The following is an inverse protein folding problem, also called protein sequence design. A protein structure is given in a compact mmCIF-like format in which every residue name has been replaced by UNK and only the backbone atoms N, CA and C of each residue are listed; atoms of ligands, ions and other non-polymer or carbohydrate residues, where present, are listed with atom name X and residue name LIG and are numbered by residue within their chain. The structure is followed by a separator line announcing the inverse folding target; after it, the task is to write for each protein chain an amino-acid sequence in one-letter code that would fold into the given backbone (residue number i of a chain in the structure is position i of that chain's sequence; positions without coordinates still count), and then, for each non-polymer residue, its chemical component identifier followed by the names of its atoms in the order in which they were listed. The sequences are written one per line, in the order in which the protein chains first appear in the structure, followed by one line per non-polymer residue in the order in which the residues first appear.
data_IF_063351437374
#
_entry.id   IF_063351437374
#
_cell.length_a   1.000
_cell.length_b   1.000
_cell.length_c   1.000
_cell.angle_alpha   90.00
_cell.angle_beta   90.00
_cell.angle_gamma   90.00
#
_symmetry.space_group_name_H-M   'P 1'
#
loop_
_entity.id
_entity.type
_entity.pdbx_description
1 polymer ?
#
# COMPACT_ATOMS: atom_id res chain seq x y z
N UNK A 1 -30.10 -39.39 -7.32
CA UNK A 1 -29.97 -38.29 -8.19
C UNK A 1 -28.64 -37.48 -8.73
N UNK A 2 -28.52 -37.67 -10.11
CA UNK A 2 -26.83 -37.15 -10.21
C UNK A 2 -27.20 -35.54 -10.11
N UNK A 3 -26.56 -34.45 -9.36
CA UNK A 3 -26.57 -33.52 -9.25
C UNK A 3 -25.55 -32.81 -11.07
N UNK A 4 -25.92 -33.24 -11.39
CA UNK A 4 -25.10 -32.14 -13.30
C UNK A 4 -24.81 -31.21 -12.96
N UNK A 5 -23.87 -30.56 -12.98
CA UNK A 5 -22.70 -29.42 -13.09
C UNK A 5 -23.23 -28.75 -13.92
N UNK A 6 -23.80 -27.88 -14.48
CA UNK A 6 -24.51 -27.23 -16.05
C UNK A 6 -23.15 -26.43 -15.88
N UNK A 7 -22.30 -26.69 -16.45
CA UNK A 7 -20.96 -26.12 -16.79
C UNK A 7 -21.35 -25.13 -18.15
N UNK A 8 -22.13 -24.46 -17.94
CA UNK A 8 -22.86 -22.92 -19.36
C UNK A 8 -20.98 -23.07 -20.34
N UNK A 9 -20.71 -23.41 -20.86
CA UNK A 9 -19.50 -22.98 -22.09
C UNK A 9 -19.80 -21.47 -22.44
N UNK A 10 -18.40 -20.74 -22.08
CA UNK A 10 -18.48 -19.66 -22.68
C UNK A 10 -19.08 -19.01 -23.87
N UNK A 11 -19.69 -19.92 -24.99
CA UNK A 11 -20.37 -20.35 -25.68
C UNK A 11 -22.04 -20.11 -25.41
N UNK A 12 -22.33 -20.93 -24.47
CA UNK A 12 -24.02 -20.57 -24.39
C UNK A 12 -24.33 -19.29 -23.24
N UNK A 13 -23.18 -19.18 -22.72
CA UNK A 13 -22.86 -17.53 -21.93
C UNK A 13 -23.38 -16.18 -23.06
N UNK A 14 -22.45 -16.28 -24.21
CA UNK A 14 -22.74 -15.33 -25.43
C UNK A 14 -23.48 -15.39 -26.07
N UNK A 15 -24.53 -16.29 -26.44
CA UNK A 15 -25.54 -16.61 -26.89
C UNK A 15 -27.06 -16.17 -25.70
N UNK A 16 -26.82 -16.10 -24.63
CA UNK A 16 -28.01 -15.56 -23.73
C UNK A 16 -27.54 -14.20 -23.95
N UNK A 17 -26.77 -13.47 -23.78
CA UNK A 17 -26.80 -12.28 -24.03
C UNK A 17 -27.01 -11.47 -25.38
N UNK A 18 -27.33 -12.25 -26.73
CA UNK A 18 -27.83 -11.72 -27.84
C UNK A 18 -29.38 -11.87 -27.83
N UNK A 19 -30.03 -12.54 -26.98
CA UNK A 19 -31.46 -12.85 -26.53
C UNK A 19 -31.81 -11.85 -25.80
N UNK A 20 -31.23 -11.10 -24.90
CA UNK A 20 -31.26 -9.87 -24.47
C UNK A 20 -30.59 -8.34 -24.39
N UNK A 21 -31.49 -7.17 -25.38
CA UNK A 21 -30.60 -6.26 -25.84
C UNK A 21 -29.51 -5.58 -24.69
N UNK A 22 -30.66 -5.31 -23.42
CA UNK A 22 -30.46 -4.54 -23.09
C UNK A 22 -28.42 -5.19 -21.97
N UNK A 23 -28.78 -6.25 -22.08
CA UNK A 23 -27.73 -6.85 -21.06
C UNK A 23 -26.43 -7.00 -21.87
N UNK A 24 -26.95 -7.07 -23.52
CA UNK A 24 -25.84 -7.34 -24.38
C UNK A 24 -24.94 -5.94 -24.39
N UNK A 25 -25.83 -4.73 -24.27
CA UNK A 25 -25.14 -3.80 -24.40
C UNK A 25 -24.21 -3.07 -23.08
N UNK A 26 -24.81 -4.10 -21.55
CA UNK A 26 -24.15 -3.57 -20.46
C UNK A 26 -22.79 -4.23 -20.80
N UNK A 27 -22.82 -5.89 -21.25
CA UNK A 27 -21.75 -6.62 -21.29
C UNK A 27 -20.75 -5.90 -22.05
N UNK A 28 -21.12 -5.54 -23.30
CA UNK A 28 -20.03 -4.36 -24.42
C UNK A 28 -19.58 -2.81 -23.92
N UNK A 29 -20.30 -2.65 -23.04
CA UNK A 29 -19.95 -1.50 -21.96
C UNK A 29 -18.87 -1.42 -21.42
N UNK A 30 -19.17 -2.84 -20.10
CA UNK A 30 -18.12 -3.39 -19.20
C UNK A 30 -16.73 -3.86 -19.95
N UNK A 31 -16.89 -4.50 -21.00
CA UNK A 31 -16.06 -4.90 -21.82
C UNK A 31 -15.07 -3.62 -22.40
N UNK A 32 -15.56 -2.89 -22.92
CA UNK A 32 -15.33 -1.30 -23.81
C UNK A 32 -14.12 -0.60 -22.17
N UNK A 33 -14.74 -0.89 -21.05
CA UNK A 33 -14.01 -0.17 -19.79
C UNK A 33 -13.09 -0.98 -19.82
N UNK A 34 -13.10 -1.75 -19.40
CA UNK A 34 -12.04 -3.27 -19.34
C UNK A 34 -11.02 -2.77 -20.12
N UNK A 35 -11.26 -2.83 -21.42
CA UNK A 35 -9.99 -2.51 -22.52
C UNK A 35 -9.68 -1.53 -22.34
N UNK A 36 -10.37 -0.21 -22.33
CA UNK A 36 -9.52 1.58 -22.16
C UNK A 36 -8.75 0.79 -20.88
N UNK A 37 -9.16 0.98 -19.47
CA UNK A 37 -8.52 0.76 -18.53
C UNK A 37 -7.00 -0.10 -18.64
N UNK A 38 -6.68 -1.36 -19.47
CA UNK A 38 -5.90 -1.66 -19.49
C UNK A 38 -5.03 -1.07 -20.71
N UNK A 39 -5.76 -0.58 -21.80
CA UNK A 39 -4.97 0.18 -22.90
C UNK A 39 -4.31 1.43 -22.27
N UNK A 40 -4.89 1.95 -21.06
CA UNK A 40 -4.21 3.35 -20.60
C UNK A 40 -3.18 3.01 -19.23
N UNK A 41 -3.61 2.02 -19.05
CA UNK A 41 -2.49 1.17 -17.86
C UNK A 41 -1.20 1.17 -19.42
N UNK A 42 -1.03 0.12 -19.61
CA UNK A 42 -0.27 -0.52 -20.92
C UNK A 42 0.51 0.70 -21.44
N UNK A 43 -0.31 1.98 -22.08
CA UNK A 43 0.14 3.09 -22.50
C UNK A 43 0.93 3.96 -21.65
N UNK A 44 0.72 3.97 -20.22
CA UNK A 44 1.17 4.84 -18.94
C UNK A 44 2.72 4.07 -18.95
N UNK A 45 2.70 3.01 -19.22
CA UNK A 45 4.03 2.24 -18.52
C UNK A 45 5.25 2.06 -20.00
N UNK A 46 4.30 2.16 -20.75
CA UNK A 46 5.23 2.22 -22.01
C UNK A 46 5.83 3.26 -22.86
N UNK A 47 5.00 4.45 -22.18
CA UNK A 47 5.00 5.71 -22.46
C UNK A 47 6.57 6.28 -21.21
N UNK A 48 6.69 6.10 -19.73
CA UNK A 48 7.43 6.13 -18.91
C UNK A 48 8.77 5.33 -18.98
N UNK A 49 8.76 3.71 -19.65
CA UNK A 49 9.94 3.26 -20.47
C UNK A 49 10.38 3.86 -21.63
N UNK A 50 9.54 4.62 -22.69
CA UNK A 50 10.39 4.91 -23.86
C UNK A 50 11.20 6.57 -23.53
N UNK A 51 10.08 6.93 -22.87
CA UNK A 51 10.33 8.60 -22.12
C UNK A 51 12.02 8.79 -21.22
N UNK A 52 11.86 7.46 -20.43
CA UNK A 52 13.26 7.66 -18.99
C UNK A 52 14.62 6.62 -19.52
N UNK A 53 14.02 5.43 -20.62
CA UNK A 53 15.39 4.31 -20.61
C UNK A 53 16.16 5.04 -21.36
N UNK A 54 16.27 5.97 -22.31
CA UNK A 54 17.37 6.57 -23.07
C UNK A 54 18.34 7.34 -21.79
N UNK A 55 17.72 8.16 -20.99
CA UNK A 55 18.54 8.89 -19.72
C UNK A 55 18.74 7.77 -18.60
N UNK A 56 18.77 6.18 -18.50
CA UNK A 56 19.54 6.16 -17.25
C UNK A 56 21.10 6.09 -17.40
N UNK A 57 21.61 6.66 -17.07
CA UNK A 57 23.31 6.73 -17.26
C UNK A 57 23.63 6.40 -16.01
N UNK A 58 24.40 5.95 -16.24
CA UNK A 58 25.36 5.47 -14.64
C UNK A 58 25.68 6.83 -13.67
N UNK A 59 26.07 7.61 -13.91
CA UNK A 59 25.75 9.16 -13.69
C UNK A 59 24.26 9.19 -11.87
N UNK A 60 23.32 8.65 -12.65
CA UNK A 60 22.47 8.98 -12.16
C UNK A 60 22.10 7.84 -10.51
N UNK A 61 23.29 6.59 -10.97
CA UNK A 61 23.66 6.26 -9.84
C UNK A 61 24.61 5.86 -9.22
N UNK A 62 25.92 7.49 -8.98
CA UNK A 62 26.88 7.23 -8.01
C UNK A 62 26.19 7.76 -6.59
N UNK A 63 26.67 7.69 -5.93
CA UNK A 63 26.51 6.95 -4.31
C UNK A 63 26.57 8.45 -3.96
N UNK A 64 27.44 9.74 -4.40
CA UNK A 64 27.12 10.89 -3.76
C UNK A 64 26.17 11.98 -4.79
N UNK A 65 25.67 12.44 -4.43
CA UNK A 65 24.86 13.44 -4.93
C UNK A 65 25.45 14.50 -5.24
N UNK A 66 25.60 15.22 -6.37
CA UNK A 66 25.68 16.71 -6.93
C UNK A 66 24.44 17.48 -7.91
N UNK A 67 24.58 18.49 -7.96
CA UNK A 67 23.60 19.01 -9.03
C UNK A 67 23.88 19.08 -10.13
N UNK A 68 24.96 18.40 -10.68
CA UNK A 68 25.22 17.80 -12.30
C UNK A 68 25.00 16.40 -12.54
N UNK A 69 25.28 15.51 -11.32
CA UNK A 69 24.38 13.66 -11.09
C UNK A 69 22.98 13.24 -11.43
N UNK A 70 22.35 14.31 -10.53
CA UNK A 70 21.49 14.56 -9.71
C UNK A 70 21.06 13.38 -9.63
N UNK A 71 22.17 12.39 -8.78
CA UNK A 71 21.98 10.96 -8.48
C UNK A 71 20.75 10.66 -7.49
N UNK A 72 19.78 9.56 -8.13
CA UNK A 72 19.42 8.96 -7.23
C UNK A 72 19.02 7.91 -5.83
N UNK A 73 20.31 7.85 -5.45
CA UNK A 73 20.89 6.77 -4.73
C UNK A 73 20.46 6.94 -3.19
N UNK A 74 20.63 8.49 -2.66
CA UNK A 74 20.10 8.55 -1.70
C UNK A 74 19.02 8.47 -1.34
N UNK A 75 18.00 9.06 -2.68
CA UNK A 75 16.55 8.88 -2.84
C UNK A 75 16.14 7.40 -2.35
N UNK A 76 16.59 6.40 -3.22
CA UNK A 76 15.99 4.85 -2.70
C UNK A 76 16.38 4.55 -1.57
N UNK A 77 17.70 5.03 -1.03
CA UNK A 77 17.95 4.23 0.26
C UNK A 77 16.76 5.09 1.63
N UNK A 78 16.61 6.47 0.93
CA UNK A 78 15.92 7.19 2.17
C UNK A 78 14.38 6.39 1.70
N UNK A 79 14.00 6.04 0.85
CA UNK A 79 12.36 5.52 0.36
C UNK A 79 12.39 4.05 1.16
N UNK A 80 13.48 3.21 1.22
CA UNK A 80 13.51 1.75 1.87
C UNK A 80 13.52 2.36 3.58
N UNK A 81 13.76 3.23 3.65
CA UNK A 81 14.56 3.37 5.10
C UNK A 81 12.96 4.54 5.85
N UNK A 82 11.91 4.89 5.12
CA UNK A 82 10.65 5.66 5.21
C UNK A 82 9.45 4.53 5.29
N UNK A 83 9.65 3.22 4.45
CA UNK A 83 8.94 2.38 4.09
C UNK A 83 9.49 1.63 5.40
N UNK A 84 10.33 1.36 6.17
CA UNK A 84 10.58 0.23 7.45
C UNK A 84 9.93 1.11 8.70
N UNK A 85 10.22 2.44 8.51
CA UNK A 85 9.67 3.69 9.75
C UNK A 85 8.39 3.25 9.94
N UNK A 86 8.02 3.79 8.72
CA UNK A 86 6.35 3.76 8.39
C UNK A 86 5.57 2.70 8.87
N UNK A 87 6.38 1.54 8.37
CA UNK A 87 5.82 0.30 8.61
C UNK A 87 6.04 -0.60 10.50
N UNK A 88 6.98 0.02 10.72
CA UNK A 88 7.27 -0.36 11.55
C UNK A 88 6.08 0.16 13.20
N UNK A 89 5.59 1.44 13.10
CA UNK A 89 4.67 2.20 13.52
C UNK A 89 3.30 1.59 13.02
N UNK A 90 2.40 1.38 12.21
CA UNK A 90 1.60 1.56 11.08
C UNK A 90 0.78 0.19 11.68
N UNK A 91 2.02 -0.91 11.13
CA UNK A 91 1.60 -2.55 11.72
C UNK A 91 1.47 -2.71 12.53
N UNK A 92 2.14 -2.80 13.73
CA UNK A 92 1.75 -3.10 14.86
C UNK A 92 0.25 -2.90 15.61
N UNK A 93 0.26 -1.36 15.72
CA UNK A 93 -0.68 -0.84 16.10
C UNK A 93 -2.03 -0.83 15.20
N UNK A 94 -2.16 -1.36 13.60
CA UNK A 94 -3.40 -1.54 12.82
C UNK A 94 -3.47 -2.89 13.59
N UNK A 95 -2.90 -3.77 13.35
CA UNK A 95 -2.99 -5.49 13.90
C UNK A 95 -4.04 -5.70 15.00
N UNK A 96 -2.84 -4.72 15.92
CA UNK A 96 -3.47 -5.01 17.52
C UNK A 96 -4.87 -4.04 17.47
N UNK A 97 -5.24 -3.64 16.55
CA UNK A 97 -6.66 -2.61 16.99
C UNK A 97 -7.70 -3.27 16.37
N UNK A 98 -7.11 -3.99 15.19
CA UNK A 98 -7.93 -4.64 14.58
C UNK A 98 -8.64 -5.95 15.13
N UNK A 99 -7.10 -6.54 16.09
CA UNK A 99 -7.83 -8.05 16.48
C UNK A 99 -8.86 -7.63 17.91
N UNK A 100 -8.45 -6.37 18.98
CA UNK A 100 -9.45 -5.76 19.76
C UNK A 100 -11.00 -5.71 18.86
N UNK A 101 -11.30 -5.04 18.14
CA UNK A 101 -11.93 -4.52 17.72
C UNK A 101 -13.16 -5.82 16.96
N UNK A 102 -12.23 -6.83 16.43
CA UNK A 102 -12.99 -8.35 15.92
C UNK A 102 -13.41 -9.27 17.23
N UNK A 103 -12.04 -9.53 17.88
CA UNK A 103 -12.60 -10.61 18.89
C UNK A 103 -12.45 -10.17 20.07
N UNK A 104 -12.34 -8.81 20.48
CA UNK A 104 -12.41 -8.92 21.74
C UNK A 104 -14.26 -7.73 22.16
N UNK A 105 -13.83 -6.71 21.45
CA UNK A 105 -15.30 -6.40 21.38
C UNK A 105 -16.37 -7.03 21.36
N UNK A 106 -17.84 -6.11 22.63
CA UNK A 106 -18.79 -6.59 22.64
C UNK A 106 -19.48 -6.27 21.40
N UNK A 107 -20.57 -7.03 20.14
CA UNK A 107 -21.51 -6.59 19.39
C UNK A 107 -22.27 -5.37 19.53
N UNK A 108 -22.36 -4.93 18.79
CA UNK A 108 -22.75 -3.45 19.03
C UNK A 108 -22.53 -2.44 20.17
N UNK A 109 -21.67 -2.68 20.40
CA UNK A 109 -20.50 -1.16 20.74
C UNK A 109 -20.62 -0.52 20.07
N UNK A 110 -20.97 0.90 20.40
CA UNK A 110 -20.75 2.49 19.95
C UNK A 110 -19.28 2.99 19.63
N UNK A 111 -18.67 2.56 20.47
CA UNK A 111 -17.22 2.56 20.77
C UNK A 111 -16.53 2.36 18.88
N UNK A 112 -16.71 0.77 19.16
CA UNK A 112 -16.41 0.58 17.96
C UNK A 112 -16.62 0.72 16.24
N UNK A 113 -18.18 1.11 16.52
CA UNK A 113 -19.04 2.06 15.22
C UNK A 113 -17.91 3.24 15.04
N UNK A 114 -17.94 4.59 15.86
CA UNK A 114 -16.95 5.73 15.88
C UNK A 114 -15.80 5.17 15.42
N UNK A 115 -15.20 4.03 15.96
CA UNK A 115 -13.72 3.74 15.56
C UNK A 115 -13.71 3.48 14.05
N UNK A 116 -14.60 2.31 13.60
CA UNK A 116 -14.46 2.11 11.70
C UNK A 116 -14.85 3.60 11.39
N UNK A 117 -16.08 4.41 11.61
CA UNK A 117 -16.38 5.41 11.12
C UNK A 117 -15.29 6.28 10.56
N UNK A 118 -14.67 6.65 12.02
CA UNK A 118 -13.14 7.27 11.93
C UNK A 118 -12.36 6.62 10.67
N UNK A 119 -12.11 5.65 11.15
CA UNK A 119 -11.20 5.27 10.18
C UNK A 119 -11.24 5.24 8.52
N UNK A 120 -12.65 4.93 8.33
CA UNK A 120 -13.11 5.12 7.23
C UNK A 120 -12.94 6.66 6.53
N UNK A 121 -13.42 7.42 7.17
CA UNK A 121 -13.45 9.10 6.86
C UNK A 121 -11.73 9.02 6.81
N UNK A 122 -11.04 8.88 7.61
CA UNK A 122 -9.70 9.01 7.42
C UNK A 122 -8.99 8.58 6.25
N UNK A 123 -9.09 7.81 5.96
CA UNK A 123 -8.42 6.60 4.61
C UNK A 123 -9.66 7.74 3.15
N UNK A 124 -9.86 8.56 3.46
CA UNK A 124 -10.73 9.58 2.20
C UNK A 124 -9.95 10.73 2.21
N UNK A 125 -9.24 11.00 3.19
CA UNK A 125 -8.41 12.21 3.33
C UNK A 125 -7.13 12.37 2.17
N UNK A 126 -7.23 13.39 1.67
CA UNK A 126 -6.11 13.85 0.39
C UNK A 126 -4.77 13.72 1.25
N UNK A 127 -3.66 13.36 0.89
CA UNK A 127 -2.60 12.79 1.36
C UNK A 127 -1.85 14.32 2.04
N UNK A 128 -2.08 15.50 0.77
CA UNK A 128 -1.72 16.51 1.36
C UNK A 128 -2.16 17.08 2.71
N UNK A 129 -3.25 16.90 2.83
CA UNK A 129 -3.87 17.07 3.93
C UNK A 129 -3.24 16.66 5.19
N UNK A 130 -2.60 15.03 5.19
CA UNK A 130 -1.87 14.52 6.24
C UNK A 130 -0.58 15.08 6.50
N UNK A 131 -0.24 15.91 5.34
CA UNK A 131 1.38 16.78 4.68
C UNK A 131 1.29 17.83 6.06
N UNK A 132 0.08 18.56 5.21
CA UNK A 132 0.29 19.87 6.72
C UNK A 132 -0.17 19.48 8.04
N UNK A 133 -0.57 19.08 8.21
CA UNK A 133 -0.94 18.21 9.52
C UNK A 133 0.35 17.88 10.73
N UNK A 134 0.48 16.79 9.71
CA UNK A 134 2.12 16.83 9.94
C UNK A 134 3.46 17.38 10.22
N UNK A 135 3.46 18.48 9.31
CA UNK A 135 3.72 19.86 9.27
C UNK A 135 3.95 20.71 10.50
N UNK A 136 2.51 20.96 10.94
CA UNK A 136 2.14 21.82 11.76
C UNK A 136 2.24 20.90 13.35
N UNK A 137 2.06 19.57 13.36
CA UNK A 137 2.23 18.62 14.54
C UNK A 137 3.60 18.46 14.56
N UNK A 138 4.01 17.97 14.16
CA UNK A 138 4.92 16.90 14.15
C UNK A 138 6.58 18.16 13.70
N UNK A 139 6.54 18.92 13.12
CA UNK A 139 7.54 19.68 12.58
C UNK A 139 7.76 20.66 13.42
N UNK A 140 6.85 22.00 13.88
CA UNK A 140 6.37 22.96 13.97
C UNK A 140 6.05 22.45 15.77
N UNK A 141 5.05 21.75 16.14
CA UNK A 141 4.83 21.52 17.48
C UNK A 141 6.03 21.08 18.14
N UNK A 142 6.12 19.87 17.84
CA UNK A 142 7.25 19.34 18.37
C UNK A 142 8.65 19.38 18.03
N UNK A 143 8.54 20.38 17.16
CA UNK A 143 9.63 20.96 16.85
C UNK A 143 10.35 19.93 16.62
N UNK A 144 10.57 18.68 15.11
CA UNK A 144 11.26 17.33 14.77
C UNK A 144 11.94 18.09 13.79
N UNK A 145 11.86 19.14 12.89
CA UNK A 145 11.97 20.00 11.98
C UNK A 145 11.31 19.04 11.16
N UNK A 146 11.98 19.41 9.41
CA UNK A 146 11.98 18.53 8.40
C UNK A 146 12.30 17.51 8.35
N UNK A 147 12.43 15.94 8.66
CA UNK A 147 13.34 15.36 8.97
C UNK A 147 12.18 13.57 8.62
N UNK A 148 12.66 12.75 8.30
CA UNK A 148 12.47 11.17 7.96
C UNK A 148 11.73 10.61 9.17
N UNK A 149 11.25 10.85 10.34
CA UNK A 149 10.88 10.67 11.40
C UNK A 149 9.58 11.23 11.23
N UNK A 150 9.71 12.72 10.99
CA UNK A 150 7.87 13.33 10.59
C UNK A 150 7.16 13.02 9.63
N UNK A 151 8.50 12.57 8.52
CA UNK A 151 7.57 12.06 7.44
C UNK A 151 6.98 10.55 8.02
N UNK A 152 7.62 9.70 8.61
CA UNK A 152 7.29 8.07 8.83
C UNK A 152 6.25 8.55 9.93
N UNK A 153 6.00 9.07 11.04
CA UNK A 153 4.81 8.80 11.57
C UNK A 153 3.63 9.65 10.90
N UNK A 154 3.98 11.16 10.17
CA UNK A 154 2.45 11.14 9.05
C UNK A 154 1.92 10.14 8.23
N UNK A 155 3.09 9.60 7.62
CA UNK A 155 2.77 7.96 6.23
C UNK A 155 2.28 7.35 7.55
N UNK A 156 2.44 6.89 8.69
CA UNK A 156 2.17 5.59 9.93
C UNK A 156 0.48 6.12 9.94
N UNK A 157 0.46 7.46 10.39
CA UNK A 157 -0.84 7.84 10.81
C UNK A 157 -2.15 7.37 9.31
N UNK A 158 -1.63 8.10 7.83
CA UNK A 158 -2.27 7.93 6.90
C UNK A 158 -2.41 6.33 6.29
N UNK A 159 -1.73 5.19 6.62
CA UNK A 159 -1.59 4.12 6.23
C UNK A 159 -2.50 3.18 7.21
N UNK A 160 -2.65 3.55 9.04
CA UNK A 160 -3.01 2.69 10.01
C UNK A 160 -4.22 2.53 9.47
N UNK A 161 -5.33 3.08 9.01
CA UNK A 161 -6.56 2.98 8.56
C UNK A 161 -6.79 1.51 7.52
N UNK A 162 -6.02 1.63 7.19
CA UNK A 162 -6.05 0.72 5.74
C UNK A 162 -5.33 -0.47 6.43
N UNK A 163 -4.07 -0.30 7.17
CA UNK A 163 -3.83 -1.48 7.65
C UNK A 163 -4.70 -2.53 8.88
N UNK A 164 -5.35 -1.39 9.84
CA UNK A 164 -6.57 -1.73 10.54
C UNK A 164 -7.75 -3.01 9.69
N UNK A 165 -7.95 -2.02 8.82
CA UNK A 165 -9.06 -2.57 7.56
C UNK A 165 -8.93 -3.74 7.22
N UNK A 166 -8.10 -3.98 6.50
CA UNK A 166 -7.65 -4.83 5.61
C UNK A 166 -7.43 -6.24 7.05
N UNK A 167 -6.69 -5.89 8.08
CA UNK A 167 -6.77 -7.10 9.30
C UNK A 167 -8.09 -7.13 9.51
N UNK A 168 -9.17 -6.68 9.97
CA UNK A 168 -9.93 -6.70 10.43
C UNK A 168 -10.58 -7.89 9.60
N UNK A 169 -10.79 -7.29 8.14
CA UNK A 169 -11.52 -8.19 7.05
C UNK A 169 -10.76 -9.72 6.97
N UNK A 170 -9.33 -9.66 6.85
CA UNK A 170 -9.12 -11.04 7.06
C UNK A 170 -9.17 -11.79 8.07
N UNK A 171 -9.28 -10.98 9.31
CA UNK A 171 -9.62 -11.89 10.75
C UNK A 171 -11.23 -12.04 10.68
N UNK A 172 -12.05 -11.72 10.23
CA UNK A 172 -13.66 -11.84 10.19
C UNK A 172 -13.82 -13.10 9.01
N UNK A 173 -12.59 -13.55 7.89
CA UNK A 173 -12.86 -14.12 6.72
C UNK A 173 -12.29 -15.37 7.70
N UNK A 174 -11.59 -15.63 8.72
CA UNK A 174 -11.48 -17.10 8.87
C UNK A 174 -13.30 -17.40 9.68
N UNK A 175 -12.86 -18.30 9.26
CA UNK A 175 -14.21 -19.65 9.90
C UNK A 175 -14.30 -19.97 11.15
N UNK A 176 -15.61 -19.27 11.80
CA UNK A 176 -15.92 -19.42 13.36
C UNK A 176 -15.97 -21.20 14.08
N UNK A 177 -15.76 -21.64 13.21
CA UNK A 177 -16.03 -23.45 13.43
C UNK A 177 -14.10 -23.20 14.24
N UNK A 178 -13.23 -22.64 13.41
CA UNK A 178 -12.12 -22.51 13.71
C UNK A 178 -11.64 -21.99 15.47
N UNK A 179 -12.64 -21.42 16.00
CA UNK A 179 -12.98 -20.86 17.00
C UNK A 179 -13.58 -21.58 17.85
N UNK A 180 -14.62 -21.84 17.75
CA UNK A 180 -15.48 -23.17 18.03
C UNK A 180 -14.85 -24.45 18.49
N UNK A 181 -14.23 -25.09 17.86
CA UNK A 181 -13.11 -26.09 17.92
C UNK A 181 -12.15 -25.66 19.24
N UNK A 182 -11.21 -24.58 18.89
CA UNK A 182 -10.31 -24.73 19.72
C UNK A 182 -10.91 -24.32 21.35
N UNK A 183 -12.17 -24.01 21.45
CA UNK A 183 -13.15 -23.54 22.93
C UNK A 183 -13.26 -24.63 22.96
N UNK A 184 -14.04 -25.73 22.41
CA UNK A 184 -14.06 -26.83 22.80
C UNK A 184 -13.04 -27.76 23.30
N UNK A 185 -11.82 -27.80 22.90
CA UNK A 185 -10.95 -28.43 23.48
C UNK A 185 -10.07 -27.62 24.47
N UNK A 186 -11.11 -26.35 25.03
CA UNK A 186 -10.69 -26.01 26.31
C UNK A 186 -9.52 -24.83 26.39
N UNK A 187 -9.34 -24.34 24.96
CA UNK A 187 -8.38 -22.89 24.61
C UNK A 187 -9.26 -21.94 24.99
N UNK A 188 -8.24 -21.22 26.16
CA UNK A 188 -8.87 -19.74 26.03
C UNK A 188 -8.82 -18.79 25.22
N UNK A 189 -9.68 -17.87 24.84
CA UNK A 189 -9.51 -16.90 24.03
C UNK A 189 -8.48 -16.42 23.47
N UNK A 190 -7.07 -16.27 24.56
CA UNK A 190 -5.73 -15.47 24.05
C UNK A 190 -5.41 -16.30 23.23
N UNK A 191 -5.07 -17.64 23.54
CA UNK A 191 -4.60 -18.83 23.14
C UNK A 191 -5.38 -18.77 21.61
N UNK A 192 -6.03 -19.07 20.88
CA UNK A 192 -7.79 -19.35 20.02
C UNK A 192 -7.25 -17.70 19.18
N UNK A 193 -7.36 -17.12 19.61
CA UNK A 193 -6.50 -15.92 18.92
C UNK A 193 -5.52 -15.74 18.32
N UNK A 194 -3.89 -16.20 19.04
CA UNK A 194 -2.76 -15.88 18.71
C UNK A 194 -2.26 -17.09 17.91
N UNK A 195 -2.76 -18.16 18.14
CA UNK A 195 -2.36 -19.58 18.20
C UNK A 195 -3.11 -20.14 16.88
N UNK A 196 -4.62 -19.98 16.72
CA UNK A 196 -5.18 -19.80 15.40
C UNK A 196 -5.68 -19.18 14.33
N UNK A 197 -6.80 -18.35 14.99
CA UNK A 197 -7.25 -17.24 14.24
C UNK A 197 -6.18 -16.41 13.54
N UNK A 198 -5.16 -15.89 14.29
CA UNK A 198 -4.31 -14.90 13.64
C UNK A 198 -3.33 -15.14 12.47
N UNK A 199 -2.79 -16.95 12.98
CA UNK A 199 -1.71 -17.22 11.68
C UNK A 199 -2.88 -17.40 10.54
N UNK A 200 -4.10 -18.26 10.61
CA UNK A 200 -4.96 -18.07 9.59
C UNK A 200 -5.38 -16.72 8.53
N UNK A 201 -5.36 -15.57 9.19
CA UNK A 201 -5.53 -14.06 9.00
C UNK A 201 -4.18 -13.77 8.21
N UNK A 202 -3.15 -14.46 8.48
CA UNK A 202 -1.94 -13.82 8.24
C UNK A 202 -1.19 -13.24 6.82
N UNK A 203 -2.42 -14.23 5.48
CA UNK A 203 -2.68 -14.17 4.48
C UNK A 203 -3.15 -12.37 3.85
N UNK A 204 -4.14 -12.67 4.38
CA UNK A 204 -4.74 -11.01 4.45
C UNK A 204 -4.27 -9.87 5.15
N UNK A 205 -3.45 -10.09 5.80
CA UNK A 205 -2.83 -8.86 7.06
C UNK A 205 -1.60 -8.45 5.38
N UNK A 206 -0.81 -9.74 5.27
CA UNK A 206 0.02 -9.55 4.55
C UNK A 206 -0.29 -8.80 3.05
N UNK A 207 -1.51 -9.18 2.79
CA UNK A 207 -1.56 -8.23 1.47
C UNK A 207 -2.32 -6.80 1.84
N UNK A 208 -2.83 -6.24 2.60
CA UNK A 208 -2.90 -5.42 3.16
C UNK A 208 -1.46 -4.40 3.53
N UNK A 209 -0.31 -5.19 4.19
CA UNK A 209 0.93 -4.12 4.48
C UNK A 209 1.31 -4.03 2.80
N UNK A 210 1.13 -5.12 1.81
CA UNK A 210 2.06 -4.63 1.03
C UNK A 210 1.49 -3.62 -0.20
N UNK A 211 0.06 -3.34 0.31
CA UNK A 211 -0.95 -1.92 -0.33
C UNK A 211 -0.68 -0.60 0.49
N UNK A 212 0.18 -0.55 1.95
CA UNK A 212 0.50 -0.23 2.65
C UNK A 212 1.64 0.27 2.07
N UNK A 213 3.00 -0.59 1.87
CA UNK A 213 3.84 -0.54 0.93
C UNK A 213 3.51 0.88 0.04
N UNK A 214 2.82 -0.14 -0.76
CA UNK A 214 2.84 0.81 -2.44
C UNK A 214 2.30 1.97 -2.08
N UNK A 215 1.37 2.06 -1.28
CA UNK A 215 1.02 3.86 -0.93
C UNK A 215 2.10 4.53 -0.22
N UNK A 216 3.10 4.24 0.55
CA UNK A 216 4.34 5.09 1.36
C UNK A 216 4.96 4.96 0.18
N UNK A 217 5.56 4.59 -0.89
CA UNK A 217 6.44 4.24 -2.60
C UNK A 217 6.30 5.63 -2.89
N UNK A 218 4.73 5.25 -3.28
CA UNK A 218 4.23 6.55 -4.21
C UNK A 218 4.34 8.07 -3.57
N UNK A 219 4.25 7.56 -2.01
CA UNK A 219 3.73 9.21 -1.34
C UNK A 219 4.65 10.22 -1.67
N UNK A 220 4.22 11.48 -1.96
CA UNK A 220 5.01 12.75 -2.53
C UNK A 220 4.47 13.98 -1.77
N UNK A 221 3.00 14.19 -1.89
CA UNK A 221 2.57 15.55 -0.98
C UNK A 221 2.39 15.53 0.35
N UNK A 222 2.63 14.57 1.15
CA UNK A 222 2.24 14.56 2.60
C UNK A 222 4.19 14.88 2.76
N UNK A 223 5.45 14.06 2.19
CA UNK A 223 6.79 13.88 2.53
C UNK A 223 7.35 14.89 2.22
N UNK A 224 6.64 15.96 1.23
CA UNK A 224 7.26 17.22 0.75
C UNK A 224 6.85 18.74 1.75
N UNK A 225 5.88 17.90 2.62
CA UNK A 225 5.67 19.37 3.99
C UNK A 225 6.15 18.52 5.61
N UNK A 226 6.71 17.13 5.23
CA UNK A 226 7.37 17.01 6.77
C UNK A 226 8.65 15.83 6.61
N UNK A 227 8.81 15.14 5.37
CA UNK A 227 10.85 14.98 5.14
C UNK A 227 11.62 15.88 4.84
N UNK A 228 11.13 16.74 4.14
CA UNK A 228 11.89 17.87 3.27
C UNK A 228 12.19 17.48 1.91
N UNK A 229 12.83 17.86 1.43
CA UNK A 229 13.23 18.16 -0.24
C UNK A 229 14.58 17.95 -0.36
N UNK A 230 15.51 17.47 0.16
CA UNK A 230 17.18 17.63 0.61
C UNK A 230 17.81 16.21 -0.02
N UNK A 231 18.66 16.03 -0.49
CA UNK A 231 18.92 15.17 -1.93
C UNK A 231 20.58 15.06 -0.46
N UNK A 232 19.90 14.03 0.30
CA UNK A 232 21.44 13.28 0.70
C UNK A 232 20.85 12.26 1.69
N UNK A 233 21.94 11.18 1.68
CA UNK A 233 21.39 9.93 3.13
C UNK A 233 21.33 10.83 3.81
N UNK A 234 20.05 10.15 4.70
CA UNK A 234 19.13 11.21 5.52
C UNK A 234 19.03 10.08 6.74
N UNK A 235 19.57 10.35 8.04
CA UNK A 235 19.26 9.83 9.20
C UNK A 235 17.91 9.75 9.73
N UNK A 236 17.51 9.32 11.00
CA UNK A 236 15.70 9.57 11.35
C UNK A 236 16.05 11.35 11.77
N UNK A 237 16.78 12.01 12.17
CA UNK A 237 16.30 13.43 12.40
C UNK A 237 16.49 14.13 11.30
N UNK A 238 17.21 13.26 10.03
CA UNK A 238 17.62 14.62 8.82
C UNK A 238 16.38 14.67 7.83
N UNK A 239 16.73 15.67 7.40
CA UNK A 239 15.69 16.33 5.68
C UNK A 239 16.31 14.92 4.97
N UNK A 240 15.18 13.97 4.40
CA UNK A 240 15.46 13.59 3.01
C UNK A 240 14.40 13.16 2.02
N UNK A 241 14.73 13.41 0.99
CA UNK A 241 13.90 13.44 0.12
C UNK A 241 13.55 11.50 -0.40
N UNK A 242 12.46 11.22 -0.82
CA UNK A 242 12.49 9.75 -1.59
C UNK A 242 12.41 9.46 -2.78
N UNK A 243 12.28 8.99 -3.31
CA UNK A 243 12.13 8.22 -4.86
C UNK A 243 11.38 9.21 -5.42
N UNK A 244 9.89 9.30 -4.77
CA UNK A 244 8.75 9.32 -5.43
C UNK A 244 8.77 11.11 -5.38
N UNK A 245 9.45 12.22 -4.84
CA UNK A 245 9.64 13.26 -3.98
C UNK A 245 10.82 14.09 -5.53
N UNK A 246 11.39 12.95 -5.09
CA UNK A 246 12.64 13.24 -6.08
C UNK A 246 12.62 13.43 -7.34
N UNK A 247 11.86 12.55 -7.95
CA UNK A 247 11.24 12.87 -9.38
C UNK A 247 10.03 13.92 -9.35
N UNK A 248 9.16 14.14 -8.04
CA UNK A 248 8.38 15.65 -8.48
C UNK A 248 9.39 16.79 -8.42
N UNK A 249 10.85 16.56 -7.59
CA UNK A 249 11.38 18.17 -7.17
C UNK A 249 12.29 18.49 -9.08
N UNK A 250 12.81 17.21 -9.52
CA UNK A 250 13.38 17.02 -10.65
C UNK A 250 12.48 17.52 -11.46
N UNK A 251 11.40 17.44 -11.58
CA UNK A 251 10.20 17.68 -12.52
C UNK A 251 9.96 19.70 -12.61
N UNK A 252 10.02 19.56 -11.04
CA UNK A 252 9.04 20.54 -10.88
C UNK A 252 9.81 22.07 -10.75
N UNK A 253 11.45 22.05 -10.93
CA UNK A 253 12.55 22.74 -11.20
C UNK A 253 12.50 23.46 -12.92
N UNK A 254 12.11 22.08 -13.80
CA UNK A 254 12.21 22.17 -15.42
C UNK A 254 13.54 22.06 -15.45
N UNK A 255 14.81 21.90 -14.69
CA UNK A 255 16.20 21.78 -15.23
C UNK A 255 16.43 20.04 -15.30
N UNK A 256 16.01 19.40 -14.94
CA UNK A 256 16.16 17.95 -14.68
C UNK A 256 14.73 17.02 -15.35
N UNK A 257 14.52 17.66 -16.56
CA UNK A 257 12.90 16.54 -16.50
C UNK A 257 13.44 15.17 -17.43
N UNK A 258 14.46 15.04 -18.10
CA UNK A 258 14.59 14.00 -18.91
C UNK A 258 15.37 13.15 -17.32
N UNK A 259 16.17 13.39 -16.70
CA UNK A 259 17.02 12.16 -15.22
C UNK A 259 15.43 12.29 -14.31
N UNK A 260 14.27 13.43 -14.28
CA UNK A 260 13.00 12.85 -13.60
C UNK A 260 12.66 11.46 -14.22
N UNK A 261 12.44 11.75 -15.71
CA UNK A 261 11.69 10.64 -16.43
C UNK A 261 12.33 8.95 -16.22
N UNK A 262 14.28 9.12 -16.16
CA UNK A 262 14.72 8.14 -15.61
C UNK A 262 14.91 7.82 -14.51
N UNK A 263 14.06 8.29 -13.57
CA UNK A 263 13.71 8.23 -11.99
C UNK A 263 12.85 7.34 -11.85
N UNK A 264 11.54 8.25 -12.54
CA UNK A 264 10.24 7.59 -13.06
C UNK A 264 10.31 5.80 -13.55
N UNK A 265 11.29 5.33 -14.36
CA UNK A 265 11.78 4.15 -14.70
C UNK A 265 12.10 3.15 -13.57
N UNK A 266 13.22 3.89 -12.75
CA UNK A 266 13.49 3.00 -11.13
C UNK A 266 12.67 3.10 -10.47
N UNK A 267 11.97 4.07 -10.02
CA UNK A 267 10.61 3.54 -9.28
C UNK A 267 9.82 2.89 -9.99
N UNK A 268 9.70 2.54 -10.96
CA UNK A 268 8.37 1.43 -11.61
C UNK A 268 9.66 0.49 -11.29
N UNK A 269 10.92 0.03 -11.26
CA UNK A 269 11.26 -1.25 -11.24
C UNK A 269 11.33 -1.69 -9.65
N UNK A 270 11.44 0.08 -8.96
CA UNK A 270 11.46 -0.53 -7.71
C UNK A 270 10.02 -0.89 -7.02
N UNK A 271 9.25 -0.39 -7.52
CA UNK A 271 7.51 -0.38 -7.27
C UNK A 271 7.51 -1.96 -7.40
N UNK A 272 7.69 -2.52 -8.44
CA UNK A 272 7.78 -4.07 -9.39
C UNK A 272 8.38 -5.15 -8.14
N UNK A 273 9.38 -4.73 -8.12
CA UNK A 273 10.73 -5.34 -7.47
C UNK A 273 10.29 -5.81 -5.99
N UNK A 274 9.88 -4.52 -5.11
CA UNK A 274 9.26 -4.62 -3.67
C UNK A 274 7.71 -5.55 -4.20
N UNK A 275 6.82 -5.11 -4.51
CA UNK A 275 5.47 -6.16 -4.59
C UNK A 275 5.93 -7.19 -4.45
N UNK A 276 6.69 -7.92 -5.87
CA UNK A 276 7.24 -9.40 -5.78
C UNK A 276 7.63 -9.78 -4.62
N UNK A 277 8.89 -8.74 -3.85
CA UNK A 277 9.53 -9.98 -2.94
C UNK A 277 8.76 -9.81 -1.80
N UNK A 278 7.71 -9.27 -1.33
CA UNK A 278 6.64 -9.03 -0.88
C UNK A 278 5.23 -10.07 -0.80
N UNK A 279 5.35 -9.92 -2.00
CA UNK A 279 4.21 -11.34 -2.24
C UNK A 279 4.78 -12.62 -2.50
N UNK A 280 6.20 -12.50 -2.55
CA UNK A 280 6.98 -13.81 -2.26
C UNK A 280 6.55 -14.20 -0.86
N UNK A 281 7.24 -13.81 -0.28
CA UNK A 281 7.47 -13.71 1.83
C UNK A 281 6.06 -13.88 1.91
N UNK A 282 5.13 -13.50 1.24
CA UNK A 282 3.66 -13.76 1.90
C UNK A 282 3.09 -15.21 1.36
N UNK A 283 3.47 -15.68 -0.11
CA UNK A 283 3.48 -16.94 -0.60
C UNK A 283 4.31 -18.26 0.39
N UNK A 284 5.18 -17.53 0.79
CA UNK A 284 6.03 -18.71 1.55
C UNK A 284 5.63 -18.49 2.79
N UNK A 285 5.47 -17.85 3.95
CA UNK A 285 4.47 -17.64 5.01
C UNK A 285 3.23 -18.56 4.84
N UNK A 286 2.49 -18.23 3.94
CA UNK A 286 1.60 -19.14 3.84
C UNK A 286 1.45 -20.51 3.59
N UNK A 287 2.64 -20.47 2.54
CA UNK A 287 2.78 -22.59 2.77
C UNK A 287 3.06 -23.15 4.53
N UNK A 288 4.27 -22.14 4.96
CA UNK A 288 4.47 -22.66 6.27
C UNK A 288 3.38 -22.79 7.64
N UNK A 289 2.18 -21.96 7.32
CA UNK A 289 0.64 -22.08 8.21
C UNK A 289 0.24 -23.06 8.06
N UNK A 290 0.15 -24.09 6.83
CA UNK A 290 -1.03 -24.85 6.22
C UNK A 290 -2.29 -24.03 5.37
N UNK A 291 -2.45 -22.58 5.44
CA UNK A 291 -3.05 -22.22 5.17
C UNK A 291 -3.72 -21.44 3.79
#
# INVERSE_FOLDING_TARGET
MLFRSNRQTAGDKLRAYFKHPGSLVLFLLVMLAAVVTFAVLVFLIAYILVRGVPYLTPSLFALEYNSDNVSLMPAVVNTLLMILMSLLLAVPFGIFAAIYLVEYAKKGNKLVSVVRVTAETLSGIPSIVYGLFGMLFFVTTLKWSYSMLSGAFTLAIMILPLIMRTTEEALLAVPDSYREGSFGLGAGKLRTVFRIVLPSAIPGILAGVILGIGRIVGETAALMYTSGTVAKYAGPMDSGRTLALHMYVLTSEALHVNEASATAVVLLVVVIGINALSSFVAKKLRQKTGA
#
